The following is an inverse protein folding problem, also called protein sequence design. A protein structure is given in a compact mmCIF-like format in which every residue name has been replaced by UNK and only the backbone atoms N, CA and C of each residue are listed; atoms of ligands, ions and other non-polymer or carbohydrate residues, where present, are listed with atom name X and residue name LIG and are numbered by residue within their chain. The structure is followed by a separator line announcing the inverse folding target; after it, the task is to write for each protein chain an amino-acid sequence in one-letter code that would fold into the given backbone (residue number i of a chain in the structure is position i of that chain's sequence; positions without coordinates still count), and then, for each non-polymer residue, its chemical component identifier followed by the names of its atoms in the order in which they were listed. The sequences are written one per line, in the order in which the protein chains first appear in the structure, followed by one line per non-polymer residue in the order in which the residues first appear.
data_IF_427607388401
#
_entry.id   IF_427607388401
#
_cell.length_a   1.000
_cell.length_b   1.000
_cell.length_c   1.000
_cell.angle_alpha   90.00
_cell.angle_beta   90.00
_cell.angle_gamma   90.00
#
_symmetry.space_group_name_H-M   'P 1'
#
loop_
_entity.id
_entity.type
_entity.pdbx_description
1 polymer ?
#
# COMPACT_ATOMS: atom_id res chain seq x y z
N UNK A 1 -2.34 -13.87 -24.74
CA UNK A 1 -2.03 -12.48 -24.43
C UNK A 1 -1.36 -11.77 -23.63
N UNK A 2 0.25 -12.22 -23.28
CA UNK A 2 0.60 -11.88 -21.80
C UNK A 2 0.78 -10.08 -21.91
N UNK A 3 -0.20 -10.18 -20.75
CA UNK A 3 -0.33 -8.81 -19.94
C UNK A 3 0.66 -8.01 -19.96
N UNK A 4 0.89 -7.30 -20.50
CA UNK A 4 2.36 -6.33 -20.43
C UNK A 4 2.63 -6.38 -18.77
N UNK A 5 3.55 -7.15 -18.27
CA UNK A 5 3.02 -6.93 -17.01
C UNK A 5 3.61 -5.11 -16.46
N UNK A 6 2.38 -4.57 -15.33
CA UNK A 6 2.20 -3.29 -15.08
C UNK A 6 3.89 -3.24 -14.81
N UNK A 7 3.75 -1.78 -14.83
CA UNK A 7 5.17 -1.32 -13.87
C UNK A 7 5.34 -1.36 -12.65
N UNK A 8 6.03 -1.76 -11.70
CA UNK A 8 6.50 -1.99 -10.28
C UNK A 8 6.37 -0.50 -10.13
N UNK A 9 5.19 -0.16 -9.85
CA UNK A 9 4.91 1.96 -9.33
C UNK A 9 3.98 2.39 -9.26
N UNK A 10 3.83 3.10 -7.73
CA UNK A 10 2.26 3.57 -7.40
C UNK A 10 2.65 5.01 -7.82
N UNK A 11 1.49 5.41 -8.59
CA UNK A 11 1.55 6.53 -9.38
C UNK A 11 0.34 7.87 -8.74
N UNK A 12 0.77 8.72 -7.82
CA UNK A 12 -0.47 9.87 -7.43
C UNK A 12 -0.40 11.09 -8.18
N UNK A 13 -1.68 11.47 -8.84
CA UNK A 13 -1.93 12.66 -9.53
C UNK A 13 -1.95 13.63 -8.29
N UNK A 14 -2.28 14.95 -9.54
CA UNK A 14 -2.83 16.19 -8.16
C UNK A 14 -4.26 15.73 -7.57
N UNK A 15 -4.99 15.24 -8.69
CA UNK A 15 -6.35 14.67 -8.12
C UNK A 15 -6.92 14.08 -7.79
N UNK A 16 -5.78 13.66 -6.81
CA UNK A 16 -6.30 12.39 -5.73
C UNK A 16 -6.05 11.54 -6.22
N UNK A 17 -5.94 10.96 -7.54
CA UNK A 17 -6.35 9.21 -8.19
C UNK A 17 -4.82 8.40 -7.91
N UNK A 18 -5.20 7.62 -7.62
CA UNK A 18 -3.82 6.33 -7.10
C UNK A 18 -4.03 5.34 -8.22
N UNK A 19 -2.79 4.89 -8.96
CA UNK A 19 -2.82 3.77 -9.55
C UNK A 19 -1.32 2.85 -9.63
N UNK A 20 -1.56 1.61 -8.78
CA UNK A 20 -0.77 0.92 -9.11
C UNK A 20 -0.25 -0.34 -9.69
N UNK A 21 0.57 -0.50 -9.85
CA UNK A 21 1.17 -1.82 -11.09
C UNK A 21 0.32 -1.21 -12.36
N UNK A 22 0.33 0.03 -12.63
CA UNK A 22 -0.28 0.64 -13.84
C UNK A 22 0.70 0.38 -15.45
N UNK A 23 0.49 0.05 -16.52
CA UNK A 23 1.08 -0.44 -17.81
C UNK A 23 1.63 0.96 -17.85
N UNK A 24 2.96 1.01 -19.17
CA UNK A 24 3.08 1.75 -19.85
C UNK A 24 2.34 2.81 -20.45
N UNK A 25 1.66 2.32 -20.90
CA UNK A 25 0.36 2.75 -21.68
C UNK A 25 -0.04 3.99 -20.90
N UNK A 26 -0.26 2.90 -19.87
CA UNK A 26 -1.89 4.00 -18.84
C UNK A 26 -1.08 5.03 -18.70
N UNK A 27 0.41 4.41 -18.36
CA UNK A 27 1.32 5.92 -17.34
C UNK A 27 1.50 7.32 -18.39
N UNK A 28 2.16 6.88 -19.76
CA UNK A 28 1.90 7.43 -20.99
C UNK A 28 0.23 8.44 -20.63
N UNK A 29 -0.78 7.56 -20.88
CA UNK A 29 -1.89 8.46 -20.80
C UNK A 29 -2.43 9.52 -19.76
N UNK A 30 -1.99 9.01 -18.52
CA UNK A 30 -1.93 10.05 -17.43
C UNK A 30 -0.98 10.83 -17.76
N UNK A 31 0.42 11.09 -18.08
CA UNK A 31 0.91 12.11 -18.16
C UNK A 31 0.69 13.22 -19.37
N UNK A 32 0.08 12.59 -20.48
CA UNK A 32 -0.58 13.40 -22.04
C UNK A 32 -1.75 14.22 -21.32
N UNK A 33 -2.29 14.17 -19.98
CA UNK A 33 -3.28 14.65 -19.63
C UNK A 33 -3.33 15.92 -18.67
N UNK A 34 -1.56 15.86 -18.20
CA UNK A 34 -1.15 16.97 -17.28
C UNK A 34 -1.03 18.51 -17.99
N UNK A 35 -1.46 19.60 -17.64
CA UNK A 35 -1.75 20.77 -18.08
C UNK A 35 -3.45 20.69 -17.90
N UNK A 36 -4.50 19.76 -17.91
CA UNK A 36 -5.77 20.66 -17.45
C UNK A 36 -6.21 21.04 -15.94
N UNK A 37 -7.47 21.60 -15.75
CA UNK A 37 -7.85 21.96 -14.12
C UNK A 37 -7.52 21.16 -13.50
N UNK A 38 -7.35 21.11 -12.51
CA UNK A 38 -6.98 20.20 -11.82
C UNK A 38 -6.23 18.95 -12.01
N UNK A 39 -5.26 19.05 -12.69
CA UNK A 39 -4.60 17.67 -13.17
C UNK A 39 -2.80 18.43 -13.93
N UNK A 40 -2.15 18.98 -13.05
CA UNK A 40 -0.79 19.67 -13.14
C UNK A 40 0.52 19.13 -12.88
N UNK A 41 0.34 17.56 -12.39
CA UNK A 41 1.81 17.36 -11.76
C UNK A 41 1.30 15.64 -11.68
N UNK A 42 2.17 14.58 -11.53
CA UNK A 42 1.79 13.48 -10.77
C UNK A 42 3.69 13.30 -10.50
N UNK A 43 3.27 12.00 -9.16
CA UNK A 43 4.46 11.53 -8.39
C UNK A 43 4.21 9.73 -8.60
N UNK A 44 5.37 9.85 -9.00
CA UNK A 44 5.66 8.31 -9.45
C UNK A 44 7.21 7.56 -8.03
N UNK A 45 6.59 6.21 -8.02
CA UNK A 45 7.04 5.74 -6.70
C UNK A 45 7.56 4.22 -7.16
N UNK A 46 8.28 3.61 -6.63
CA UNK A 46 8.52 2.46 -7.05
C UNK A 46 7.49 1.67 -6.20
N UNK A 47 7.92 -0.03 -6.42
CA UNK A 47 6.80 -0.52 -5.14
C UNK A 47 8.28 -1.68 -5.19
N UNK A 48 8.18 -1.86 -3.54
CA UNK A 48 7.27 -0.63 -2.44
C UNK A 48 8.71 0.55 -2.61
N UNK A 49 8.18 1.80 -2.23
CA UNK A 49 8.47 2.88 -2.45
C UNK A 49 9.66 3.08 -1.30
N UNK A 50 10.54 4.12 -1.30
CA UNK A 50 11.67 4.43 -0.52
C UNK A 50 11.48 5.58 -0.14
N UNK A 51 12.28 5.85 0.98
CA UNK A 51 12.11 7.42 1.80
C UNK A 51 12.78 8.67 0.50
N UNK A 52 12.86 9.31 0.19
CA UNK A 52 13.15 10.12 -0.83
C UNK A 52 13.88 10.03 -2.27
N UNK A 53 12.65 8.66 -2.32
CA UNK A 53 13.07 8.22 -3.90
C UNK A 53 11.97 8.32 -4.97
N UNK A 54 11.73 8.95 -5.95
CA UNK A 54 10.72 9.50 -6.46
C UNK A 54 10.51 10.25 -7.86
N UNK A 55 10.30 10.11 -8.60
CA UNK A 55 10.09 10.50 -9.81
C UNK A 55 8.49 11.30 -10.29
N UNK A 56 9.43 12.88 -10.59
CA UNK A 56 7.42 13.44 -10.82
C UNK A 56 7.55 14.46 -11.81
N UNK A 57 6.89 14.58 -12.61
CA UNK A 57 6.19 15.62 -13.65
C UNK A 57 5.68 16.40 -13.20
N UNK A 58 5.71 17.70 -13.31
CA UNK A 58 5.10 18.99 -13.32
C UNK A 58 4.70 19.60 -15.16
N UNK A 59 3.74 19.87 -15.41
CA UNK A 59 3.30 20.95 -16.72
C UNK A 59 1.93 21.74 -16.19
N UNK A 60 1.93 22.84 -16.72
CA UNK A 60 0.30 23.15 -17.36
C UNK A 60 0.79 23.97 -18.88
N UNK A 61 -0.25 24.58 -18.71
CA UNK A 61 -1.13 25.09 -20.46
C UNK A 61 -0.42 25.93 -20.84
N UNK A 62 0.93 25.73 -21.80
CA UNK A 62 1.79 26.26 -22.61
C UNK A 62 2.95 26.86 -22.20
N UNK A 63 3.45 26.14 -21.28
CA UNK A 63 4.62 25.84 -20.40
C UNK A 63 5.17 24.64 -20.97
N UNK A 64 6.90 24.55 -20.32
CA UNK A 64 7.31 22.97 -20.91
C UNK A 64 6.59 21.93 -20.09
N UNK A 65 6.94 20.74 -20.02
CA UNK A 65 7.26 19.58 -18.98
C UNK A 65 8.34 19.65 -17.76
N UNK A 66 8.25 19.81 -16.65
CA UNK A 66 9.00 19.95 -15.74
C UNK A 66 9.55 18.52 -14.93
N UNK A 67 10.41 17.50 -15.69
CA UNK A 67 10.51 16.22 -15.04
C UNK A 67 11.39 16.42 -13.73
N UNK A 68 11.72 16.03 -12.69
CA UNK A 68 12.22 15.81 -11.93
C UNK A 68 12.27 14.19 -11.22
N UNK A 69 13.65 14.27 -10.66
CA UNK A 69 13.90 12.88 -9.70
C UNK A 69 14.86 12.87 -8.75
N UNK A 70 14.31 12.39 -7.46
CA UNK A 70 14.86 12.04 -6.38
C UNK A 70 15.66 11.11 -6.25
N UNK A 71 17.26 11.08 -5.94
CA UNK A 71 17.41 9.66 -5.22
C UNK A 71 18.01 9.04 -4.21
N UNK A 72 17.90 10.46 -3.64
CA UNK A 72 18.38 10.20 -1.90
C UNK A 72 17.85 11.92 -1.59
N UNK A 73 17.89 11.55 0.25
CA UNK A 73 17.57 12.80 1.01
C UNK A 73 18.41 14.25 0.59
N UNK A 74 20.01 14.00 -0.31
CA UNK A 74 20.78 14.92 -0.82
C UNK A 74 20.56 15.11 -2.55
N UNK A 75 19.67 13.86 -3.00
CA UNK A 75 20.31 14.11 -4.41
C UNK A 75 18.74 14.50 -5.25
N UNK A 76 18.85 15.25 -5.31
CA UNK A 76 17.44 15.40 -6.24
C UNK A 76 18.21 16.43 -7.61
N UNK A 77 17.22 15.72 -8.44
CA UNK A 77 17.22 16.62 -9.64
C UNK A 77 16.09 16.88 -10.62
N UNK A 78 16.15 18.06 -11.53
CA UNK A 78 15.06 18.12 -12.18
C UNK A 78 15.67 18.97 -14.11
N UNK A 79 14.84 18.95 -14.88
CA UNK A 79 15.14 19.16 -16.09
C UNK A 79 13.71 19.09 -17.07
N UNK A 80 13.58 20.84 -18.14
CA UNK A 80 12.63 20.54 -18.74
C UNK A 80 13.14 19.70 -19.81
N UNK A 81 11.74 19.17 -20.13
CA UNK A 81 11.58 17.77 -21.36
C UNK A 81 10.08 18.50 -22.51
N UNK A 82 10.21 18.10 -23.57
CA UNK A 82 9.59 18.78 -24.83
C UNK A 82 8.53 17.71 -25.04
N UNK A 83 7.62 18.46 -24.33
CA UNK A 83 6.18 17.17 -24.57
C UNK A 83 6.08 16.28 -23.87
N UNK A 84 4.85 15.82 -23.69
CA UNK A 84 4.30 14.50 -22.88
C UNK A 84 5.09 13.12 -23.32
N UNK A 85 5.16 12.98 -24.50
CA UNK A 85 6.11 11.24 -24.49
C UNK A 85 7.32 11.22 -24.22
N UNK A 86 8.29 12.25 -24.42
CA UNK A 86 9.45 12.19 -23.83
C UNK A 86 9.13 12.75 -22.22
N UNK A 87 8.93 13.17 -21.46
CA UNK A 87 8.27 12.64 -20.02
C UNK A 87 7.62 11.67 -19.45
N UNK A 88 6.51 10.63 -20.43
CA UNK A 88 6.33 9.65 -20.00
C UNK A 88 7.58 8.38 -20.38
N UNK A 89 8.24 8.87 -21.79
CA UNK A 89 9.25 7.97 -21.88
C UNK A 89 10.44 7.68 -20.76
N UNK A 90 10.95 8.62 -20.23
CA UNK A 90 11.73 9.17 -19.48
C UNK A 90 11.19 8.64 -17.65
N UNK A 91 10.12 8.48 -17.52
CA UNK A 91 9.47 8.12 -16.08
C UNK A 91 9.35 6.17 -16.15
N UNK A 92 8.75 6.41 -17.69
CA UNK A 92 8.77 4.58 -18.05
C UNK A 92 10.41 3.86 -17.42
N UNK A 93 11.65 4.65 -17.96
CA UNK A 93 12.48 3.88 -18.33
C UNK A 93 13.25 4.30 -16.36
N UNK A 94 12.93 5.49 -15.73
CA UNK A 94 13.36 5.16 -14.41
C UNK A 94 12.38 4.26 -13.45
N UNK A 95 11.07 3.98 -14.12
CA UNK A 95 9.86 3.02 -13.36
C UNK A 95 10.42 1.76 -13.62
N UNK A 96 11.39 1.26 -14.67
CA UNK A 96 11.99 0.19 -14.91
C UNK A 96 13.53 -0.26 -14.49
N UNK A 97 14.28 0.64 -13.84
CA UNK A 97 15.61 1.01 -13.97
C UNK A 97 16.59 0.83 -15.24
N UNK A 98 16.20 1.11 -15.99
CA UNK A 98 16.75 0.78 -17.46
C UNK A 98 18.04 1.42 -17.01
N UNK A 99 19.30 0.50 -17.76
CA UNK A 99 20.23 1.68 -17.40
C UNK A 99 20.28 2.17 -18.80
N UNK A 100 20.48 3.71 -18.28
CA UNK A 100 20.79 4.65 -19.46
C UNK A 100 19.39 5.39 -19.82
N UNK A 101 18.47 5.30 -19.12
CA UNK A 101 17.05 5.91 -19.19
C UNK A 101 17.30 6.96 -19.88
N UNK A 102 18.08 7.64 -19.13
CA UNK A 102 18.57 9.58 -18.72
C UNK A 102 19.34 10.19 -19.54
N UNK A 103 19.76 8.82 -21.07
CA UNK A 103 21.29 8.82 -21.47
C UNK A 103 20.81 10.27 -22.38
N UNK A 104 21.50 11.51 -22.27
CA UNK A 104 21.59 12.49 -23.33
C UNK A 104 20.16 13.53 -22.85
N UNK A 105 20.23 13.02 -21.43
CA UNK A 105 19.51 14.55 -20.48
C UNK A 105 20.41 15.35 -19.60
N UNK A 106 19.81 16.78 -20.01
CA UNK A 106 20.76 17.44 -19.07
C UNK A 106 19.65 17.69 -17.62
N UNK A 107 20.82 16.94 -16.91
CA UNK A 107 20.22 17.17 -15.35
C UNK A 107 20.77 18.35 -14.70
N UNK A 108 19.82 19.56 -13.86
CA UNK A 108 20.14 20.20 -12.20
C UNK A 108 19.93 20.07 -11.72
N UNK A 109 20.47 20.30 -10.70
CA UNK A 109 20.49 20.07 -9.21
C UNK A 109 19.00 21.09 -8.27
N UNK A 110 18.12 20.35 -7.65
CA UNK A 110 16.95 21.21 -7.66
C UNK A 110 17.31 21.52 -5.86
N UNK A 111 17.41 22.56 -5.18
CA UNK A 111 18.02 23.25 -3.78
C UNK A 111 16.87 23.00 -3.49
N UNK A 112 16.53 22.03 -2.43
CA UNK A 112 15.78 22.01 -1.05
C UNK A 112 15.71 22.93 -0.04
N UNK A 113 16.97 23.97 0.07
CA UNK A 113 17.20 24.60 0.86
C UNK A 113 17.56 23.99 2.02
N UNK A 114 18.18 24.66 3.46
CA UNK A 114 18.46 24.00 4.37
C UNK A 114 17.86 22.75 4.94
N UNK A 115 18.74 21.97 5.94
CA UNK A 115 18.13 20.55 6.29
C UNK A 115 17.94 20.68 7.75
N UNK A 116 16.66 20.48 8.17
CA UNK A 116 16.26 20.81 9.57
C UNK A 116 16.79 19.38 10.15
N UNK A 117 17.65 19.63 11.32
CA UNK A 117 18.36 18.60 12.27
C UNK A 117 17.03 18.15 13.14
N UNK A 118 16.82 17.20 12.90
CA UNK A 118 16.08 16.55 13.63
C UNK A 118 16.46 15.88 15.27
N UNK A 119 16.17 15.96 16.37
CA UNK A 119 16.99 15.29 17.29
C UNK A 119 16.71 14.18 17.91
N UNK A 120 17.29 12.94 18.04
CA UNK A 120 17.13 11.56 18.10
C UNK A 120 16.19 11.30 19.69
N UNK A 121 15.14 10.53 19.50
CA UNK A 121 14.44 10.15 20.81
C UNK A 121 15.01 9.03 21.42
N UNK A 122 14.68 9.76 22.84
CA UNK A 122 15.19 8.84 23.92
C UNK A 122 14.90 7.37 23.79
N UNK A 123 16.07 6.60 24.26
CA UNK A 123 16.12 5.44 24.17
C UNK A 123 15.02 4.58 24.56
N UNK A 124 14.36 4.93 25.65
CA UNK A 124 13.32 4.12 26.53
C UNK A 124 12.11 4.61 25.35
N UNK A 125 11.88 5.81 24.61
CA UNK A 125 10.64 6.06 23.85
C UNK A 125 10.91 5.47 22.76
N UNK A 126 12.04 5.53 21.94
CA UNK A 126 12.01 5.00 21.06
C UNK A 126 11.86 3.79 20.62
N UNK A 127 12.19 2.70 21.79
CA UNK A 127 12.10 1.28 21.79
C UNK A 127 10.45 1.11 21.69
N UNK A 128 9.75 1.52 22.66
CA UNK A 128 8.50 1.73 22.66
C UNK A 128 7.74 1.60 21.23
N UNK A 129 8.01 2.95 20.64
CA UNK A 129 7.27 3.26 19.34
C UNK A 129 8.12 2.20 18.13
N UNK A 130 9.45 1.95 18.15
CA UNK A 130 9.65 1.27 17.36
C UNK A 130 9.18 -0.77 17.41
N UNK A 131 8.88 -1.01 18.66
CA UNK A 131 8.15 -1.79 18.66
C UNK A 131 6.74 -2.40 17.84
N UNK A 132 5.99 -0.96 18.57
CA UNK A 132 4.86 -0.90 17.54
C UNK A 132 4.89 -1.03 16.20
N UNK A 133 5.48 -0.23 15.62
CA UNK A 133 5.60 -0.10 14.12
C UNK A 133 6.26 -1.07 13.39
N UNK A 134 6.96 -1.66 14.16
CA UNK A 134 7.34 -3.24 13.61
C UNK A 134 6.21 -4.16 13.56
N UNK A 135 5.44 -3.87 14.84
CA UNK A 135 4.29 -4.97 14.71
C UNK A 135 3.57 -4.53 12.95
N UNK A 136 3.30 -2.97 13.06
CA UNK A 136 2.16 -2.25 11.49
C UNK A 136 3.27 -3.05 11.11
N UNK A 137 4.78 -2.74 10.41
CA UNK A 137 5.13 -3.38 9.54
C UNK A 137 4.83 -5.27 9.06
N UNK A 138 4.56 -5.25 10.26
CA UNK A 138 4.21 -6.97 9.85
C UNK A 138 3.28 -7.04 8.97
N UNK A 139 2.28 -6.65 9.59
CA UNK A 139 0.67 -6.51 9.12
C UNK A 139 0.77 -5.66 7.32
N UNK A 140 1.83 -4.99 7.44
CA UNK A 140 1.85 -4.55 5.46
C UNK A 140 0.84 -3.97 5.10
N UNK A 141 -0.29 -3.60 5.33
CA UNK A 141 -0.84 -2.50 5.00
C UNK A 141 -1.19 -1.31 5.14
N UNK A 142 -0.29 -0.39 5.89
CA UNK A 142 -0.29 1.08 6.64
C UNK A 142 1.06 1.61 5.68
N UNK A 143 1.21 2.90 5.03
CA UNK A 143 1.79 3.46 4.19
C UNK A 143 2.31 4.13 5.40
N UNK A 144 3.79 4.90 4.32
CA UNK A 144 4.99 5.48 5.70
C UNK A 144 4.07 6.53 6.35
N UNK A 145 3.34 7.76 5.80
CA UNK A 145 2.59 8.67 6.51
C UNK A 145 1.61 7.83 7.37
N UNK A 146 0.96 7.26 7.67
CA UNK A 146 0.08 6.17 8.37
C UNK A 146 0.78 6.13 9.66
N UNK A 147 1.94 5.20 9.13
CA UNK A 147 3.42 4.85 10.30
C UNK A 147 3.63 5.91 11.22
N UNK A 148 3.73 7.45 10.11
CA UNK A 148 4.45 7.84 11.30
C UNK A 148 3.38 8.39 12.03
N UNK A 149 1.89 9.03 11.58
CA UNK A 149 1.32 9.35 12.36
C UNK A 149 0.66 8.07 13.53
N UNK A 150 0.81 6.94 13.15
CA UNK A 150 0.90 5.71 14.61
C UNK A 150 2.35 6.16 15.47
N UNK A 151 3.28 6.48 15.03
CA UNK A 151 4.46 6.83 16.22
C UNK A 151 4.11 8.25 16.82
N UNK A 152 3.74 8.99 16.17
CA UNK A 152 3.83 9.99 16.48
C UNK A 152 2.91 10.25 17.82
N UNK A 153 1.74 9.72 17.45
CA UNK A 153 0.55 9.44 18.79
C UNK A 153 0.39 8.18 19.42
N UNK A 154 1.31 7.29 19.32
CA UNK A 154 1.72 5.81 19.99
C UNK A 154 1.68 5.93 21.56
N UNK A 155 2.43 7.44 22.15
CA UNK A 155 2.81 7.33 23.20
C UNK A 155 2.01 8.38 23.88
N UNK A 156 1.30 9.55 23.33
CA UNK A 156 0.77 10.80 23.20
C UNK A 156 -0.19 10.09 24.69
N UNK A 157 -0.66 11.04 25.81
CA UNK A 157 -1.01 11.01 26.76
C UNK A 157 -1.56 12.44 27.49
N UNK A 158 -2.84 12.74 27.27
CA UNK A 158 -3.39 14.32 27.63
C UNK A 158 -2.83 15.24 26.56
N UNK A 159 -1.87 15.95 27.06
CA UNK A 159 -1.23 16.87 26.14
C UNK A 159 0.52 16.46 26.35
N UNK A 160 0.56 15.19 26.98
CA UNK A 160 2.23 15.20 26.51
C UNK A 160 2.53 14.64 25.35
N UNK A 161 3.24 14.85 24.16
CA UNK A 161 3.62 14.25 23.16
C UNK A 161 5.00 14.40 23.35
N UNK A 162 5.55 13.27 23.52
CA UNK A 162 7.18 12.84 23.57
C UNK A 162 7.59 12.39 22.06
N UNK A 163 6.96 12.55 20.98
CA UNK A 163 7.54 12.24 19.84
C UNK A 163 7.25 13.51 18.89
N UNK A 164 7.56 13.75 18.24
CA UNK A 164 7.37 14.83 17.32
C UNK A 164 7.04 14.24 16.25
N UNK A 165 6.25 14.64 15.14
CA UNK A 165 6.41 14.34 13.51
C UNK A 165 7.43 13.75 12.81
N UNK A 166 8.74 14.55 13.32
CA UNK A 166 9.96 14.56 12.68
C UNK A 166 10.54 13.67 13.17
N UNK A 167 10.47 13.14 14.28
CA UNK A 167 11.19 11.72 14.53
C UNK A 167 10.48 10.92 14.48
N UNK A 168 9.15 10.64 14.44
CA UNK A 168 8.42 9.18 13.82
C UNK A 168 8.59 9.54 12.30
N UNK A 169 8.52 10.50 11.69
CA UNK A 169 9.12 10.13 10.30
C UNK A 169 10.64 9.51 10.04
N UNK A 170 11.46 10.03 11.07
CA UNK A 170 13.09 9.80 10.95
C UNK A 170 13.02 8.07 11.34
N UNK A 171 11.86 7.51 12.42
CA UNK A 171 12.06 6.10 12.78
C UNK A 171 11.34 5.48 11.95
N UNK A 172 10.29 5.49 10.78
CA UNK A 172 9.64 4.92 10.10
C UNK A 172 10.12 4.79 9.13
N UNK A 173 10.87 5.85 8.37
CA UNK A 173 11.58 5.62 7.30
C UNK A 173 12.81 4.54 7.48
N UNK A 174 13.60 5.05 8.48
CA UNK A 174 14.71 3.56 8.96
C UNK A 174 14.17 2.29 9.19
N UNK A 175 13.01 2.48 10.09
CA UNK A 175 12.20 0.98 9.65
C UNK A 175 12.06 0.18 8.95
N UNK A 176 11.10 0.98 7.97
CA UNK A 176 10.73 0.60 6.18
C UNK A 176 11.56 0.65 5.78
N UNK A 177 12.81 1.01 5.27
CA UNK A 177 13.91 0.74 4.79
C UNK A 177 14.74 -0.96 5.04
N UNK A 178 14.33 -1.05 6.47
CA UNK A 178 14.77 -2.49 6.44
C UNK A 178 14.07 -3.74 6.65
N UNK A 179 12.76 -3.07 6.29
CA UNK A 179 11.40 -3.79 6.17
C UNK A 179 11.78 -4.33 4.68
N UNK A 180 12.20 -3.16 3.73
CA UNK A 180 11.74 -3.17 2.56
C UNK A 180 13.28 -4.40 1.79
N UNK A 181 14.17 -3.86 2.57
CA UNK A 181 15.46 -5.02 2.39
C UNK A 181 15.05 -6.43 2.52
N UNK A 182 14.51 -6.85 3.64
CA UNK A 182 14.00 -8.03 4.17
C UNK A 182 12.93 -8.49 3.13
N UNK A 183 12.38 -8.03 2.80
CA UNK A 183 11.34 -8.64 1.76
C UNK A 183 12.17 -8.87 -0.02
N UNK A 184 13.47 -8.07 0.05
CA UNK A 184 14.00 -8.36 -1.55
C UNK A 184 14.56 -9.90 -1.52
N UNK A 185 14.64 -10.31 -0.04
CA UNK A 185 15.25 -11.77 0.37
C UNK A 185 14.05 -12.87 0.13
N UNK A 186 12.90 -12.34 -0.34
CA UNK A 186 11.66 -13.05 0.08
C UNK A 186 11.30 -13.40 -1.78
N UNK A 187 11.51 -15.22 -1.79
CA UNK A 187 11.57 -15.43 -3.13
C UNK A 187 9.80 -16.01 -2.93
N UNK A 188 9.35 -15.83 -4.32
CA UNK A 188 7.97 -16.68 -4.68
C UNK A 188 6.93 -15.99 -4.27
N UNK A 189 5.57 -16.53 -4.61
CA UNK A 189 4.02 -15.93 -4.11
C UNK A 189 4.08 -16.23 -2.66
N UNK A 190 3.70 -15.26 -1.91
CA UNK A 190 3.56 -15.16 -0.52
C UNK A 190 1.92 -16.00 -0.22
N UNK A 191 1.76 -16.46 0.98
CA UNK A 191 0.43 -16.45 1.47
C UNK A 191 -0.90 -15.18 1.19
N UNK A 192 -0.08 -14.37 2.27
CA UNK A 192 -1.07 -12.92 2.07
C UNK A 192 -1.42 -12.65 0.34
N UNK A 193 -0.27 -12.86 -0.55
CA UNK A 193 -0.70 -12.77 -1.66
C UNK A 193 -1.79 -13.51 -2.62
N UNK A 194 -1.75 -15.04 -2.58
CA UNK A 194 -2.74 -16.11 -2.26
C UNK A 194 -3.93 -15.82 -1.64
N UNK A 195 -3.91 -15.20 -0.34
CA UNK A 195 -5.31 -14.69 0.16
C UNK A 195 -6.09 -13.12 -0.83
N UNK A 196 -4.81 -12.39 -1.13
CA UNK A 196 -4.93 -11.40 -1.98
C UNK A 196 -6.24 -11.85 -3.25
N UNK A 197 -5.73 -12.90 -3.59
CA UNK A 197 -6.10 -13.66 -5.11
C UNK A 197 -7.31 -14.15 -4.74
N UNK A 198 -7.64 -14.74 -3.97
CA UNK A 198 -9.03 -15.24 -3.32
C UNK A 198 -10.21 -13.77 -2.77
N UNK A 199 -9.37 -13.34 -2.67
CA UNK A 199 -10.50 -12.14 -2.09
C UNK A 199 -11.11 -11.32 -3.72
N UNK A 200 -9.83 -11.13 -4.28
CA UNK A 200 -10.50 -10.92 -5.74
C UNK A 200 -11.32 -11.52 -6.06
N UNK A 201 -11.26 -12.73 -6.09
CA UNK A 201 -11.98 -13.98 -7.26
C UNK A 201 -13.09 -13.90 -6.38
N UNK A 202 -13.48 -13.66 -5.09
CA UNK A 202 -14.80 -13.73 -4.27
C UNK A 202 -15.60 -12.35 -4.62
N UNK A 203 -15.03 -11.18 -4.80
CA UNK A 203 -15.23 -9.55 -5.13
C UNK A 203 -15.52 -9.69 -6.45
N UNK A 204 -15.10 -10.19 -7.03
CA UNK A 204 -15.42 -10.66 -8.97
C UNK A 204 -16.79 -11.15 -8.60
N UNK A 205 -17.08 -12.50 -7.55
CA UNK A 205 -18.18 -13.53 -7.76
C UNK A 205 -19.15 -12.60 -7.19
N UNK A 206 -19.50 -11.80 -6.67
CA UNK A 206 -20.42 -11.17 -5.78
C UNK A 206 -20.81 -10.48 -4.58
N UNK A 207 -19.39 -11.30 -4.28
CA UNK A 207 -19.03 -11.41 -2.18
C UNK A 207 -18.66 -10.05 -2.02
N UNK A 208 -19.03 -9.16 -1.29
CA UNK A 208 -18.39 -7.99 -0.59
C UNK A 208 -16.58 -8.44 -0.26
N UNK A 209 -15.63 -8.33 -1.04
CA UNK A 209 -14.66 -8.99 0.01
C UNK A 209 -13.23 -8.18 0.07
N UNK A 210 -13.28 -7.82 1.95
CA UNK A 210 -12.65 -6.97 2.37
C UNK A 210 -11.27 -6.99 3.19
N UNK A 211 -9.85 -6.97 2.69
CA UNK A 211 -8.79 -7.49 3.36
C UNK A 211 -9.03 -6.16 4.72
N UNK A 212 -8.12 -6.52 5.73
CA UNK A 212 -7.85 -5.11 6.73
C UNK A 212 -8.86 -4.13 6.99
N UNK A 213 -10.08 -4.59 6.96
CA UNK A 213 -11.24 -3.57 7.20
C UNK A 213 -11.95 -3.21 8.30
N UNK A 214 -11.77 -2.12 8.73
CA UNK A 214 -12.17 -1.55 10.02
C UNK A 214 -11.41 -2.24 11.20
N UNK A 215 -10.64 -1.57 12.30
CA UNK A 215 -10.49 -1.92 13.52
C UNK A 215 -10.57 -3.31 14.00
N UNK A 216 -11.90 -3.39 14.13
CA UNK A 216 -12.50 -4.56 14.66
C UNK A 216 -13.52 -5.25 14.15
N UNK A 217 -14.06 -6.32 14.90
CA UNK A 217 -15.11 -7.18 14.20
C UNK A 217 -16.48 -6.26 14.47
N UNK A 218 -16.56 -5.33 15.31
CA UNK A 218 -18.11 -4.85 15.39
C UNK A 218 -17.91 -3.83 14.43
N UNK A 219 -16.72 -3.01 14.23
CA UNK A 219 -16.66 -2.16 13.51
C UNK A 219 -16.55 -2.22 11.72
N UNK A 220 -16.11 -3.17 11.59
CA UNK A 220 -16.71 -4.15 10.26
C UNK A 220 -17.60 -4.31 10.07
N UNK A 221 -18.29 -4.99 10.61
CA UNK A 221 -19.84 -5.18 10.31
C UNK A 221 -20.78 -4.03 10.07
N UNK A 222 -20.61 -3.14 10.95
CA UNK A 222 -21.53 -1.89 10.95
C UNK A 222 -21.16 -0.93 9.68
N UNK A 223 -19.87 -1.50 8.89
CA UNK A 223 -19.72 -0.59 7.71
C UNK A 223 -19.42 -1.60 6.43
N UNK A 224 -19.26 -2.92 6.37
CA UNK A 224 -19.40 -3.69 5.33
C UNK A 224 -20.93 -3.72 4.13
N UNK A 225 -21.42 -3.24 5.10
CA UNK A 225 -23.11 -3.17 4.12
C UNK A 225 -22.67 -2.08 3.05
N UNK A 226 -22.28 -0.88 3.51
CA UNK A 226 -22.00 0.40 2.80
C UNK A 226 -21.26 -0.10 1.65
N UNK A 227 -20.36 -0.96 1.31
CA UNK A 227 -19.48 -1.05 0.43
C UNK A 227 -20.02 -1.37 -0.94
N UNK A 228 -20.74 -2.34 -1.21
CA UNK A 228 -21.73 -2.39 -2.21
C UNK A 228 -23.13 -2.94 -2.00
N UNK A 229 -23.99 -2.19 -2.87
CA UNK A 229 -25.33 -2.09 -2.60
C UNK A 229 -25.44 -3.77 -3.71
N UNK A 230 -26.29 -4.73 -3.31
CA UNK A 230 -26.85 -5.67 -4.05
C UNK A 230 -25.93 -6.54 -4.04
N UNK A 231 -24.81 -6.65 -3.28
CA UNK A 231 -24.24 -7.73 -2.93
C UNK A 231 -24.69 -8.98 -2.38
N UNK A 232 -24.38 -10.18 -2.47
CA UNK A 232 -25.27 -11.11 -2.06
C UNK A 232 -24.68 -11.38 -0.50
N UNK A 233 -23.66 -11.34 -0.24
CA UNK A 233 -23.15 -11.44 0.88
C UNK A 233 -21.54 -10.81 0.81
N UNK A 234 -20.83 -10.56 2.54
CA UNK A 234 -19.29 -10.31 2.52
C UNK A 234 -18.40 -11.54 3.17
N UNK A 235 -17.35 -11.04 2.85
CA UNK A 235 -15.93 -11.47 3.82
C UNK A 235 -14.98 -10.63 4.46
N UNK A 236 -14.34 -10.04 5.39
CA UNK A 236 -13.73 -9.66 5.67
C UNK A 236 -12.68 -9.86 6.98
N UNK A 237 -11.69 -9.47 6.93
CA UNK A 237 -10.44 -9.39 8.41
C UNK A 237 -10.40 -8.12 8.58
N UNK A 238 -9.94 -8.26 9.72
CA UNK A 238 -9.60 -6.54 10.38
C UNK A 238 -8.30 -6.07 11.39
N UNK A 239 -8.01 -5.12 11.25
CA UNK A 239 -6.55 -4.83 12.07
C UNK A 239 -6.20 -5.57 12.86
N UNK A 240 -6.64 -5.44 14.19
CA UNK A 240 -6.34 -6.55 15.25
C UNK A 240 -6.24 -8.11 14.89
N UNK A 241 -7.02 -8.71 13.89
CA UNK A 241 -6.55 -9.98 13.49
C UNK A 241 -5.04 -10.34 12.37
N UNK A 242 -5.37 -9.17 11.93
CA UNK A 242 -3.95 -9.00 10.70
C UNK A 242 -2.68 -9.17 11.91
N UNK A 243 -2.82 -8.71 13.32
CA UNK A 243 -1.62 -8.21 14.13
C UNK A 243 -1.35 -9.80 14.44
N UNK A 244 -2.38 -10.14 14.71
CA UNK A 244 -2.62 -11.94 15.40
C UNK A 244 -1.41 -12.42 14.39
N UNK A 245 -1.73 -12.56 12.97
CA UNK A 245 -1.85 -13.29 11.82
C UNK A 245 -0.53 -13.05 11.99
N UNK A 246 0.45 -11.73 11.77
CA UNK A 246 1.63 -11.39 11.71
C UNK A 246 2.47 -11.58 12.90
N UNK A 247 2.14 -11.91 13.79
CA UNK A 247 2.77 -12.77 15.09
C UNK A 247 2.60 -14.20 14.85
N UNK A 248 1.60 -15.00 14.31
CA UNK A 248 1.56 -16.67 13.53
C UNK A 248 0.42 -16.93 14.40
N UNK A 249 -0.47 -16.45 14.63
CA UNK A 249 -1.63 -17.29 15.41
C UNK A 249 -2.56 -17.49 14.54
N UNK A 250 -2.23 -17.17 13.13
CA UNK A 250 -3.43 -17.84 12.15
C UNK A 250 -4.05 -16.32 11.87
N UNK A 251 -5.27 -16.54 11.03
CA UNK A 251 -6.14 -15.51 10.44
C UNK A 251 -7.38 -15.85 10.62
N UNK A 252 -8.81 -15.33 11.19
CA UNK A 252 -10.30 -15.32 11.49
C UNK A 252 -10.31 -14.62 10.45
N UNK A 253 -11.23 -14.94 9.50
CA UNK A 253 -12.28 -14.74 8.65
C UNK A 253 -13.79 -14.02 9.11
N UNK A 254 -14.26 -13.13 8.88
CA UNK A 254 -15.70 -12.93 9.32
C UNK A 254 -16.44 -12.89 8.14
N UNK A 255 -17.54 -13.65 7.96
CA UNK A 255 -18.35 -13.43 6.92
C UNK A 255 -20.53 -13.50 6.86
N UNK A 256 -20.86 -13.57 6.09
CA UNK A 256 -22.50 -13.67 6.14
C UNK A 256 -22.82 -13.11 5.16
N UNK A 257 -24.62 -12.83 5.19
CA UNK A 257 -25.52 -12.54 4.44
C UNK A 257 -25.85 -11.18 4.71
N UNK A 258 -26.33 -10.34 4.31
CA UNK A 258 -26.73 -9.04 4.16
C UNK A 258 -28.25 -9.28 4.84
N UNK A 259 -29.16 -10.81 4.46
CA UNK A 259 -30.66 -10.60 5.01
C UNK A 259 -30.64 -11.38 6.12
N UNK A 260 -29.45 -11.70 7.18
CA UNK A 260 -29.49 -12.02 8.46
C UNK A 260 -29.55 -13.43 8.42
N UNK A 261 -29.91 -14.08 7.50
CA UNK A 261 -30.34 -15.67 7.04
C UNK A 261 -28.60 -16.61 7.86
N UNK A 262 -29.03 -17.60 8.99
CA UNK A 262 -27.93 -18.90 8.95
C UNK A 262 -27.61 -18.85 8.37
N UNK A 263 -28.78 -19.53 6.87
CA UNK A 263 -28.94 -20.33 5.89
C UNK A 263 -27.83 -19.80 4.58
N UNK A 264 -28.15 -18.17 4.47
CA UNK A 264 -27.01 -16.98 3.70
C UNK A 264 -25.86 -16.85 4.25
N UNK A 265 -25.55 -17.41 5.33
CA UNK A 265 -24.22 -16.92 5.77
C UNK A 265 -23.47 -18.21 5.85
N UNK A 266 -24.18 -19.14 6.21
CA UNK A 266 -23.53 -20.60 5.86
C UNK A 266 -23.07 -21.17 4.59
N UNK A 267 -23.88 -20.48 3.13
CA UNK A 267 -23.38 -20.29 2.11
C UNK A 267 -22.34 -20.07 1.46
N UNK A 268 -22.47 -18.47 2.28
CA UNK A 268 -21.56 -17.36 2.09
C UNK A 268 -19.75 -18.08 2.10
N UNK A 269 -20.01 -18.77 3.40
CA UNK A 269 -19.12 -19.66 4.28
C UNK A 269 -18.62 -20.56 3.71
N UNK A 270 -19.10 -21.31 2.80
CA UNK A 270 -18.98 -22.15 1.80
C UNK A 270 -18.12 -21.74 0.70
N UNK A 271 -18.51 -20.80 0.06
CA UNK A 271 -17.64 -20.24 -0.94
C UNK A 271 -16.79 -19.88 -0.37
N UNK A 272 -16.26 -19.02 0.40
CA UNK A 272 -15.18 -18.50 1.22
C UNK A 272 -14.21 -19.36 1.19
N UNK A 273 -14.59 -20.65 2.06
CA UNK A 273 -13.60 -21.87 2.67
C UNK A 273 -13.30 -22.38 1.03
N UNK A 274 -14.60 -22.58 -0.02
CA UNK A 274 -13.29 -23.01 -1.13
C UNK A 274 -12.76 -22.31 -2.30
N UNK A 275 -12.74 -21.10 -2.03
CA UNK A 275 -12.03 -19.68 -2.82
C UNK A 275 -10.79 -19.79 -2.01
N UNK A 276 -10.39 -20.00 -0.99
CA UNK A 276 -8.99 -19.97 -0.22
C UNK A 276 -8.82 -20.76 -0.37
N UNK A 277 -9.56 -22.68 -0.53
CA UNK A 277 -8.74 -23.47 -0.74
C UNK A 277 -8.03 -23.70 -1.97
N UNK A 278 -8.97 -23.18 -3.13
CA UNK A 278 -8.53 -23.10 -4.55
C UNK A 278 -7.35 -22.36 -4.45
N UNK A 279 -6.92 -21.40 -3.26
CA UNK A 279 -6.10 -20.32 -3.75
C UNK A 279 -4.80 -20.89 -3.31
N UNK A 280 -4.82 -22.66 -2.39
CA UNK A 280 -3.76 -23.29 -2.18
C UNK A 280 -4.06 -22.79 -0.36
N UNK A 281 -4.70 -22.17 0.43
CA UNK A 281 -4.59 -21.71 1.79
C UNK A 281 -5.54 -22.93 2.55
N UNK A 282 -4.80 -23.43 3.61
CA UNK A 282 -5.17 -24.23 5.09
C UNK A 282 -6.46 -22.95 5.38
N UNK A 283 -7.18 -23.56 5.34
CA UNK A 283 -9.01 -22.65 5.97
C UNK A 283 -9.47 -24.45 6.74
N UNK A 284 -9.66 -24.08 7.86
CA UNK A 284 -10.75 -24.66 8.34
C UNK A 284 -12.07 -23.90 8.96
N UNK A 285 -12.81 -24.56 9.01
CA UNK A 285 -14.70 -24.18 9.41
C UNK A 285 -15.06 -25.18 9.61
N UNK A 286 -16.43 -25.18 11.02
CA UNK A 286 -16.91 -26.43 10.94
C UNK A 286 -18.66 -26.27 10.28
N UNK A 287 -18.89 -25.21 9.67
CA UNK A 287 -20.42 -25.28 9.13
C UNK A 287 -21.02 -24.31 10.07
N UNK A 288 -20.38 -23.82 11.06
CA UNK A 288 -21.64 -22.76 11.76
C UNK A 288 -21.54 -21.04 12.00
N UNK A 289 -22.48 -21.00 11.27
CA UNK A 289 -22.94 -19.64 10.46
C UNK A 289 -22.46 -17.93 11.95
N UNK A 290 -22.19 -19.29 12.87
CA UNK A 290 -22.01 -18.04 14.16
C UNK A 290 -20.27 -17.81 14.36
N UNK A 291 -19.56 -18.90 13.56
CA UNK A 291 -18.04 -18.86 13.80
C UNK A 291 -17.11 -18.42 12.87
N UNK A 292 -16.16 -17.83 13.11
CA UNK A 292 -15.62 -17.37 12.09
C UNK A 292 -14.64 -18.48 11.47
N UNK A 293 -13.99 -18.37 10.20
CA UNK A 293 -13.21 -19.22 9.23
C UNK A 293 -11.66 -19.09 9.64
N UNK A 294 -11.21 -20.05 10.16
CA UNK A 294 -10.09 -19.74 10.69
C UNK A 294 -8.84 -20.24 9.91
N UNK A 295 -8.16 -18.99 9.35
CA UNK A 295 -6.65 -19.54 7.93
C UNK A 295 -5.42 -19.84 8.71
N UNK A 296 -5.08 -21.04 8.73
CA UNK A 296 -3.67 -21.60 9.42
C UNK A 296 -3.37 -23.04 9.12
N UNK A 297 -2.01 -23.24 9.40
CA UNK A 297 -1.01 -22.60 9.99
C UNK A 297 -0.76 -21.52 8.83
N UNK A 298 -0.55 -20.34 8.96
CA UNK A 298 0.19 -19.59 7.72
C UNK A 298 1.18 -18.62 8.28
N UNK A 299 1.89 -18.48 7.20
CA UNK A 299 3.34 -17.77 6.86
C UNK A 299 3.33 -16.17 6.25
N UNK A 300 2.82 -15.38 7.25
CA UNK A 300 2.26 -14.33 7.45
C UNK A 300 3.67 -13.34 6.91
N UNK A 301 3.57 -13.12 5.31
CA UNK A 301 4.67 -12.43 4.98
C UNK A 301 4.39 -11.02 3.65
N UNK A 302 3.56 -10.12 4.16
CA UNK A 302 2.92 -9.13 3.06
C UNK A 302 3.92 -8.04 2.83
N UNK A 303 4.11 -8.19 1.76
CA UNK A 303 4.99 -7.03 0.88
C UNK A 303 4.26 -5.78 1.06
N UNK A 304 5.11 -4.73 1.69
CA UNK A 304 4.87 -3.43 1.69
C UNK A 304 4.49 -2.90 0.18
N UNK A 305 4.03 -1.88 -0.56
CA UNK A 305 3.67 -1.50 -1.95
C UNK A 305 3.80 -0.13 -1.47
N UNK A 306 3.80 0.70 -0.54
CA UNK A 306 3.79 2.13 -0.05
C UNK A 306 2.75 3.29 -0.09
#
# INVERSE_FOLDING_TARGET
MKIDGGLGIKVETENRQTHSRISAAGLRELVARIGGAGDRFLVVQRIPDLPDVFAQVWHEEGGDFRLEHRLSEAEFYGTNVDGADRAAELLTGWARETAGWDAGVAWEPVDLGPREEVPELPDEVRERVEERIRVRLRCGYDDRRTLTEIAEDYLVKGDERPVSRAQAARLVDRLWVERVAEQAEWEGVTEPELLSEAFEALDASGITARENFGCCRGCGLAEIGAEREGARGFVFFHDQVTEQAAEGHGLALHYGGFDGSAETTAAVGHEVLAALRSAGLSADWDGDPDRAIDVGPLTWRRRLVG
#
